data_IF_228669011363
#
_entry.id   IF_228669011363
#
_cell.length_a   1.000
_cell.length_b   1.000
_cell.length_c   1.000
_cell.angle_alpha   90.00
_cell.angle_beta   90.00
_cell.angle_gamma   90.00
#
_symmetry.space_group_name_H-M   'P 1'
#
loop_
_entity.id
_entity.type
_entity.pdbx_description
1 polymer ?
#
# COMPACT_ATOMS: atom_id res chain seq x y z
N UNK A 1 -37.50 -42.88 66.79
CA UNK A 1 -38.07 -43.58 65.96
C UNK A 1 -39.16 -43.14 65.69
N UNK A 2 -39.11 -43.96 64.59
CA UNK A 2 -40.33 -43.75 63.44
C UNK A 2 -39.89 -42.74 61.80
N UNK A 3 -40.14 -43.54 60.99
CA UNK A 3 -39.77 -43.46 59.51
C UNK A 3 -40.65 -42.34 59.29
N UNK A 4 -40.99 -41.89 58.26
CA UNK A 4 -41.79 -40.61 57.28
C UNK A 4 -41.38 -41.06 56.14
N UNK A 5 -42.31 -41.23 55.19
CA UNK A 5 -42.08 -42.14 54.15
C UNK A 5 -41.71 -40.54 52.89
N UNK A 6 -40.92 -41.24 51.96
CA UNK A 6 -40.87 -39.53 51.03
C UNK A 6 -41.56 -40.31 49.57
N UNK A 7 -42.49 -39.29 49.65
CA UNK A 7 -43.48 -39.19 48.43
C UNK A 7 -42.37 -38.51 47.42
N UNK A 8 -42.18 -39.58 46.08
CA UNK A 8 -41.85 -38.60 44.93
C UNK A 8 -43.00 -38.25 43.84
N UNK A 9 -42.70 -37.09 43.79
CA UNK A 9 -43.64 -36.15 42.78
C UNK A 9 -42.99 -35.92 41.83
N UNK A 10 -42.91 -36.48 40.53
CA UNK A 10 -42.72 -36.66 39.30
C UNK A 10 -43.38 -35.23 38.66
N UNK A 11 -43.09 -34.41 38.35
CA UNK A 11 -43.44 -33.20 37.73
C UNK A 11 -42.51 -33.63 36.08
N UNK A 12 -44.13 -33.79 35.14
CA UNK A 12 -43.78 -33.41 33.57
C UNK A 12 -43.20 -32.12 33.15
N UNK A 13 -41.87 -32.13 32.87
CA UNK A 13 -41.35 -31.02 32.49
C UNK A 13 -41.71 -30.95 30.80
N UNK A 14 -42.64 -29.55 30.54
CA UNK A 14 -42.79 -29.86 29.18
C UNK A 14 -41.88 -28.83 28.80
N UNK A 15 -40.87 -29.25 27.57
CA UNK A 15 -40.30 -28.64 26.78
C UNK A 15 -40.71 -27.78 25.77
N UNK A 16 -41.11 -26.44 25.77
CA UNK A 16 -41.27 -25.65 25.04
C UNK A 16 -40.60 -25.39 23.85
N UNK A 17 -40.38 -26.21 22.84
CA UNK A 17 -39.74 -26.01 21.95
C UNK A 17 -39.52 -24.38 21.20
N UNK A 18 -39.30 -23.24 21.55
CA UNK A 18 -38.75 -22.31 21.37
C UNK A 18 -38.17 -22.26 20.04
N UNK A 19 -39.58 -22.43 18.65
CA UNK A 19 -38.64 -22.06 17.18
C UNK A 19 -38.19 -21.10 17.21
N UNK A 20 -36.98 -20.47 17.15
CA UNK A 20 -36.50 -18.99 17.15
C UNK A 20 -36.55 -19.26 15.13
N UNK A 21 -37.43 -17.75 14.76
CA UNK A 21 -37.59 -18.03 13.51
C UNK A 21 -36.00 -17.53 13.12
N UNK A 22 -35.79 -18.70 12.32
CA UNK A 22 -34.10 -18.30 11.28
C UNK A 22 -34.30 -17.33 10.71
N UNK A 23 -33.23 -15.83 11.46
CA UNK A 23 -33.63 -14.73 10.74
C UNK A 23 -32.87 -15.37 9.68
N UNK A 24 -33.00 -14.11 8.46
CA UNK A 24 -32.84 -14.66 6.98
C UNK A 24 -31.30 -13.53 6.94
N UNK A 25 -30.39 -13.75 7.62
CA UNK A 25 -29.37 -13.78 7.69
C UNK A 25 -29.01 -12.79 5.68
N UNK A 26 -29.66 -12.00 5.91
CA UNK A 26 -29.24 -11.25 4.42
C UNK A 26 -27.20 -11.58 4.07
N UNK A 27 -27.09 -12.65 3.12
CA UNK A 27 -25.69 -12.53 2.54
C UNK A 27 -25.95 -10.72 2.08
N UNK A 28 -25.22 -10.22 2.97
CA UNK A 28 -24.13 -9.39 2.28
C UNK A 28 -23.42 -9.95 1.41
N UNK A 29 -23.76 -9.80 0.36
CA UNK A 29 -22.58 -9.94 -1.17
C UNK A 29 -21.01 -9.24 -0.72
N UNK A 30 -20.55 -10.23 -0.13
CA UNK A 30 -18.91 -9.61 -0.13
C UNK A 30 -18.79 -8.69 -1.25
N UNK A 31 -18.38 -7.45 -1.52
CA UNK A 31 -18.32 -6.96 -2.27
C UNK A 31 -16.43 -7.03 -2.20
N UNK A 32 -16.36 -7.55 -3.73
CA UNK A 32 -14.70 -7.95 -3.76
C UNK A 32 -14.08 -7.28 -4.02
N UNK A 33 -12.30 -7.42 -3.42
CA UNK A 33 -11.27 -6.21 -3.24
C UNK A 33 -11.57 -5.48 -4.79
N UNK A 34 -11.50 -6.04 -6.29
CA UNK A 34 -11.58 -5.67 -7.18
C UNK A 34 -12.64 -4.78 -7.18
N UNK A 35 -14.21 -4.67 -6.75
CA UNK A 35 -15.16 -3.91 -7.10
C UNK A 35 -14.79 -2.59 -6.33
N UNK A 36 -14.48 -2.91 -4.70
CA UNK A 36 -13.53 -1.77 -4.09
C UNK A 36 -12.87 -1.10 -4.64
N UNK A 37 -12.18 -1.57 -5.17
CA UNK A 37 -10.92 -0.86 -5.62
C UNK A 37 -11.06 -0.39 -7.07
N UNK A 38 -12.26 -0.51 -8.01
CA UNK A 38 -12.51 0.30 -9.37
C UNK A 38 -13.82 1.03 -8.20
N UNK A 39 -14.35 1.43 -7.55
CA UNK A 39 -15.05 2.01 -7.04
C UNK A 39 -13.79 3.30 -6.34
N UNK A 40 -13.14 2.95 -5.43
CA UNK A 40 -12.39 3.85 -5.24
C UNK A 40 -11.52 4.53 -6.35
N UNK A 41 -11.16 4.20 -7.49
CA UNK A 41 -11.00 4.86 -8.50
C UNK A 41 -11.63 6.13 -9.11
N UNK A 42 -13.06 5.28 -8.84
CA UNK A 42 -13.88 6.31 -9.79
C UNK A 42 -14.05 7.61 -8.66
N UNK A 43 -14.12 7.16 -7.49
CA UNK A 43 -14.38 7.86 -6.34
C UNK A 43 -12.92 9.14 -5.93
N UNK A 44 -11.88 8.91 -6.79
CA UNK A 44 -10.85 9.17 -6.18
C UNK A 44 -10.65 11.13 -6.26
N UNK A 45 -11.14 11.83 -6.82
CA UNK A 45 -11.43 13.38 -6.52
C UNK A 45 -12.09 13.98 -5.89
N UNK A 46 -13.12 12.82 -5.29
CA UNK A 46 -14.33 13.19 -4.31
C UNK A 46 -13.76 12.72 -2.85
N UNK A 47 -13.27 11.70 -2.68
CA UNK A 47 -12.01 11.29 -1.67
C UNK A 47 -10.82 12.52 -1.41
N UNK A 48 -10.34 12.98 -2.19
CA UNK A 48 -9.10 14.07 -2.40
C UNK A 48 -9.62 15.13 -1.58
N UNK A 49 -10.92 15.99 -2.06
CA UNK A 49 -12.08 16.96 -1.96
C UNK A 49 -11.95 16.36 -0.32
N UNK A 50 -12.16 15.71 0.54
CA UNK A 50 -13.36 15.57 1.45
C UNK A 50 -11.94 15.56 2.31
N UNK A 51 -11.03 14.68 1.72
CA UNK A 51 -9.76 15.00 2.61
C UNK A 51 -8.70 16.04 2.52
N UNK A 52 -8.80 16.68 1.44
CA UNK A 52 -8.22 18.36 1.64
C UNK A 52 -9.34 19.12 2.65
N UNK A 53 -10.50 19.08 2.52
CA UNK A 53 -11.26 19.89 3.51
C UNK A 53 -11.16 19.10 5.41
N UNK A 54 -11.16 18.13 5.15
CA UNK A 54 -10.42 17.66 6.80
C UNK A 54 -9.31 18.37 7.31
N UNK A 55 -8.64 18.07 6.46
CA UNK A 55 -6.74 18.24 6.73
C UNK A 55 -6.72 20.00 6.51
N UNK A 56 -7.61 20.60 5.88
CA UNK A 56 -7.20 22.23 5.78
C UNK A 56 -7.22 23.21 6.90
N UNK A 57 -7.68 22.14 8.41
CA UNK A 57 -7.17 23.28 9.18
C UNK A 57 -6.20 23.08 10.11
N UNK A 58 -5.73 24.33 10.80
CA UNK A 58 -4.14 24.33 11.24
C UNK A 58 -4.19 23.58 12.31
N UNK A 59 -3.11 22.72 12.06
CA UNK A 59 -2.46 21.75 12.96
C UNK A 59 -1.24 22.55 13.33
N UNK A 60 -1.72 22.34 15.25
CA UNK A 60 -0.66 23.00 15.73
C UNK A 60 0.31 21.60 15.53
N UNK A 61 2.01 22.31 15.53
CA UNK A 61 3.06 21.29 15.24
C UNK A 61 3.00 20.73 16.45
N UNK A 62 3.11 19.40 16.56
CA UNK A 62 3.22 18.33 17.66
C UNK A 62 4.77 18.33 18.00
N UNK A 63 4.67 17.68 19.16
CA UNK A 63 6.35 16.76 19.35
C UNK A 63 7.45 15.84 18.40
N UNK A 64 6.09 15.71 17.08
CA UNK A 64 6.61 14.45 16.26
C UNK A 64 8.10 15.45 15.88
N UNK A 65 8.75 14.38 15.74
CA UNK A 65 9.93 14.62 15.33
C UNK A 65 10.43 14.69 13.27
N UNK A 66 9.00 14.13 12.97
CA UNK A 66 8.89 14.06 11.73
C UNK A 66 7.22 14.51 11.71
N UNK A 67 7.04 15.93 11.17
CA UNK A 67 5.94 16.62 10.85
C UNK A 67 4.91 16.13 9.71
N UNK A 68 5.19 14.61 8.97
CA UNK A 68 4.42 14.27 7.89
C UNK A 68 3.33 13.27 8.96
N UNK A 69 4.00 12.72 9.74
CA UNK A 69 2.97 11.72 11.21
C UNK A 69 1.75 12.65 11.01
N UNK A 70 1.97 13.37 11.53
CA UNK A 70 0.45 13.99 12.07
C UNK A 70 -0.57 14.28 10.51
N UNK A 71 -0.25 14.59 9.44
CA UNK A 71 -0.93 14.04 8.42
C UNK A 71 -1.46 12.95 8.14
N UNK A 72 -0.29 12.11 8.41
CA UNK A 72 -0.55 9.93 8.30
C UNK A 72 -1.93 9.71 9.13
N UNK A 73 -1.81 10.43 10.79
CA UNK A 73 -3.08 10.43 11.64
C UNK A 73 -4.08 10.38 11.57
N UNK A 74 -4.32 11.50 11.00
CA UNK A 74 -5.21 12.83 10.55
C UNK A 74 -5.67 12.21 9.58
N UNK A 75 -4.83 11.10 8.23
CA UNK A 75 -5.69 11.43 7.44
C UNK A 75 -6.19 9.63 7.37
N UNK A 76 -5.66 9.05 8.02
CA UNK A 76 -6.07 7.36 8.62
C UNK A 76 -7.44 7.92 9.29
N UNK A 77 -7.95 8.49 10.23
CA UNK A 77 -9.01 9.39 11.19
C UNK A 77 -10.11 9.46 10.10
N UNK A 78 -9.81 10.77 8.67
CA UNK A 78 -10.43 10.82 8.10
C UNK A 78 -11.13 10.22 6.90
N UNK A 79 -10.31 9.03 6.43
CA UNK A 79 -10.35 7.78 5.57
C UNK A 79 -11.69 6.75 6.31
N UNK A 80 -11.32 7.00 7.94
CA UNK A 80 -12.72 5.60 8.37
C UNK A 80 -13.66 6.35 8.14
N UNK A 81 -13.72 7.85 8.59
CA UNK A 81 -15.00 8.20 8.38
C UNK A 81 -15.92 8.76 6.57
N UNK A 82 -15.07 8.60 6.09
CA UNK A 82 -15.34 9.16 4.43
C UNK A 82 -15.47 8.21 3.99
N UNK A 83 -14.58 7.13 3.67
CA UNK A 83 -15.06 5.35 3.06
C UNK A 83 -16.35 4.86 3.33
N UNK A 84 -17.01 4.85 4.67
CA UNK A 84 -18.02 3.95 4.43
C UNK A 84 -19.31 4.87 4.25
N UNK A 85 -19.24 6.27 4.10
CA UNK A 85 -20.41 6.73 3.36
C UNK A 85 -20.12 6.82 1.36
N UNK A 86 -19.03 6.58 1.02
CA UNK A 86 -18.97 6.21 -0.62
C UNK A 86 -18.67 4.82 -0.71
N UNK A 87 -18.47 3.82 -0.14
CA UNK A 87 -18.26 2.55 -0.59
C UNK A 87 -19.49 1.90 0.38
N UNK A 88 -20.53 1.08 -0.68
CA UNK A 88 -21.66 0.74 0.46
C UNK A 88 -20.87 -0.49 0.88
N UNK A 89 -21.03 -1.38 2.07
CA UNK A 89 -21.04 -2.12 2.90
C UNK A 89 -19.58 -1.76 3.27
N UNK A 90 -18.75 -1.22 3.53
CA UNK A 90 -17.66 -0.75 4.60
C UNK A 90 -18.01 -0.03 5.76
N UNK A 91 -17.33 -0.40 6.57
CA UNK A 91 -17.73 0.19 7.84
C UNK A 91 -16.49 0.05 8.58
N UNK A 92 -16.22 0.02 10.40
CA UNK A 92 -15.02 0.36 10.83
C UNK A 92 -14.47 -0.69 11.17
N UNK A 93 -15.40 -2.27 10.91
CA UNK A 93 -14.70 -3.22 11.17
C UNK A 93 -14.02 -3.97 9.78
N UNK A 94 -14.25 -2.99 8.87
CA UNK A 94 -12.86 -3.55 7.39
C UNK A 94 -11.79 -2.61 7.17
N UNK A 95 -11.50 -1.84 8.34
CA UNK A 95 -10.01 -1.21 8.29
C UNK A 95 -9.65 -1.96 9.24
N UNK A 96 -7.91 -1.72 8.93
CA UNK A 96 -6.84 -1.88 9.90
C UNK A 96 -5.85 -0.86 9.67
N UNK A 97 -5.59 0.07 10.88
CA UNK A 97 -4.44 1.04 11.15
C UNK A 97 -3.50 1.41 11.77
N UNK A 98 -2.26 1.11 11.78
CA UNK A 98 -1.21 1.44 12.58
C UNK A 98 -0.62 0.73 12.75
N UNK A 99 -1.10 -0.95 13.04
CA UNK A 99 -0.25 -1.81 13.57
C UNK A 99 0.23 -2.85 12.55
N UNK A 100 -0.29 -2.99 11.40
CA UNK A 100 0.06 -3.92 10.21
C UNK A 100 1.04 -3.50 9.64
N UNK A 101 1.13 -1.91 9.62
CA UNK A 101 2.63 -1.26 9.37
C UNK A 101 3.53 -1.53 10.27
N UNK A 102 4.22 -1.75 10.96
CA UNK A 102 5.25 -1.65 11.85
C UNK A 102 6.55 -2.25 11.29
N UNK A 103 6.36 -3.44 10.23
CA UNK A 103 7.30 -3.83 9.96
C UNK A 103 8.04 -2.89 8.99
N UNK A 104 9.12 -2.59 9.01
CA UNK A 104 10.01 -1.59 8.09
C UNK A 104 10.05 -2.12 6.73
N UNK A 105 9.39 -0.76 5.64
CA UNK A 105 8.93 -1.28 4.87
C UNK A 105 7.52 -1.78 3.72
N UNK A 106 6.61 -1.88 4.60
CA UNK A 106 4.94 -1.62 4.06
C UNK A 106 4.65 -0.26 3.83
N UNK A 107 4.22 -0.52 2.38
CA UNK A 107 3.72 0.31 1.40
C UNK A 107 2.16 0.99 2.51
N UNK A 108 1.68 0.12 3.55
CA UNK A 108 0.35 0.96 3.87
C UNK A 108 0.72 1.08 5.53
N UNK A 109 -0.15 2.53 5.44
CA UNK A 109 -0.09 3.43 6.72
C UNK A 109 -1.76 3.18 7.25
N UNK A 110 -2.59 2.93 5.75
CA UNK A 110 -4.24 2.04 6.19
C UNK A 110 -4.51 0.90 5.51
N UNK A 111 -5.61 0.02 5.78
CA UNK A 111 -5.68 -1.02 4.78
C UNK A 111 -6.89 -0.92 4.70
N UNK A 112 -8.02 -1.47 3.81
CA UNK A 112 -9.65 -1.98 3.63
C UNK A 112 -9.33 -3.28 3.70
N UNK A 113 -9.64 -4.16 4.72
CA UNK A 113 -10.15 -5.23 4.46
C UNK A 113 -11.49 -6.12 3.72
N UNK A 114 -11.03 -6.80 2.87
CA UNK A 114 -11.85 -7.54 2.06
C UNK A 114 -12.29 -8.74 1.90
N UNK A 115 -12.65 -9.45 3.24
CA UNK A 115 -12.21 -10.86 3.12
C UNK A 115 -10.95 -11.27 3.28
N UNK A 116 -10.60 -11.89 1.96
CA UNK A 116 -9.11 -12.66 2.37
C UNK A 116 -7.94 -11.62 1.69
N UNK A 117 -8.58 -10.77 0.79
CA UNK A 117 -8.01 -9.77 0.12
C UNK A 117 -7.27 -8.36 1.04
N UNK A 118 -6.96 -7.39 0.54
CA UNK A 118 -6.89 -6.48 1.42
C UNK A 118 -6.32 -5.65 0.78
N UNK A 119 -6.72 -4.08 0.22
CA UNK A 119 -6.58 -3.10 -0.15
C UNK A 119 -5.60 -2.10 0.68
N UNK A 120 -4.21 -1.80 0.33
CA UNK A 120 -3.90 -0.84 0.88
C UNK A 120 -3.81 0.39 0.32
N UNK A 121 -3.37 1.54 1.14
CA UNK A 121 -3.64 3.14 1.21
C UNK A 121 -2.53 3.37 1.73
N UNK A 122 -1.36 3.92 1.65
CA UNK A 122 -0.33 4.97 1.75
C UNK A 122 -0.66 6.19 1.81
N UNK A 123 0.04 6.77 2.87
CA UNK A 123 -0.14 8.28 3.00
C UNK A 123 0.97 8.94 2.97
N UNK A 124 1.33 9.88 2.27
CA UNK A 124 2.48 10.82 2.22
C UNK A 124 2.49 12.19 2.39
N UNK A 125 3.55 13.06 3.39
CA UNK A 125 3.29 13.79 3.11
C UNK A 125 4.57 15.16 2.91
N UNK A 126 4.33 16.00 2.03
CA UNK A 126 5.57 16.71 1.65
C UNK A 126 5.35 18.37 1.31
N UNK A 127 6.24 19.08 1.90
CA UNK A 127 6.25 20.57 1.74
C UNK A 127 5.73 20.96 0.27
N UNK A 128 5.25 21.94 0.17
CA UNK A 128 5.25 22.67 -0.77
C UNK A 128 6.04 23.45 -1.61
N UNK A 129 7.09 24.08 -0.86
CA UNK A 129 8.11 24.50 -0.81
C UNK A 129 9.46 23.58 -2.00
N UNK A 130 8.99 21.99 -1.49
CA UNK A 130 9.90 21.66 -2.53
C UNK A 130 8.99 20.28 -3.51
N UNK A 131 10.07 19.63 -3.83
CA UNK A 131 9.18 18.27 -4.30
C UNK A 131 9.11 17.78 -3.76
N UNK A 132 7.98 16.31 -4.06
CA UNK A 132 7.37 15.29 -3.66
C UNK A 132 8.88 14.38 -3.87
N UNK A 133 9.42 13.46 -2.40
CA UNK A 133 10.59 13.15 -2.57
C UNK A 133 10.34 11.84 -1.52
N UNK A 134 9.48 11.25 -1.04
CA UNK A 134 9.13 10.23 -0.18
C UNK A 134 9.35 9.24 -0.74
N UNK A 135 9.60 7.80 -0.04
CA UNK A 135 10.23 6.46 -0.95
C UNK A 135 8.18 5.90 -1.44
N UNK A 136 8.11 5.49 -2.61
CA UNK A 136 7.14 5.00 -3.00
C UNK A 136 7.09 3.58 -3.26
N UNK A 137 8.16 2.79 -1.89
CA UNK A 137 8.31 1.44 -2.44
C UNK A 137 9.57 1.00 -3.23
N UNK A 138 10.29 -0.53 -2.54
CA UNK A 138 11.20 -0.69 -3.23
C UNK A 138 11.06 -1.68 -4.68
N UNK A 139 11.98 -1.82 -5.78
CA UNK A 139 11.60 -2.70 -6.71
C UNK A 139 11.35 -4.03 -5.81
N UNK A 140 12.10 -4.20 -4.83
CA UNK A 140 12.24 -5.96 -4.14
C UNK A 140 9.89 -5.83 -3.56
N UNK A 141 9.42 -4.92 -3.58
CA UNK A 141 8.89 -5.01 -2.19
C UNK A 141 7.41 -4.95 -3.85
N UNK A 142 7.43 -4.26 -4.79
CA UNK A 142 6.51 -4.50 -6.33
C UNK A 142 6.88 -5.76 -6.52
N UNK A 143 7.81 -6.35 -6.60
CA UNK A 143 8.27 -7.63 -7.42
C UNK A 143 7.33 -8.57 -6.24
N UNK A 144 7.66 -8.59 -4.86
CA UNK A 144 7.08 -9.97 -4.14
C UNK A 144 5.36 -9.33 -3.64
N UNK A 145 4.90 -8.10 -4.12
CA UNK A 145 4.06 -7.65 -3.75
C UNK A 145 2.94 -7.04 -5.55
N UNK A 146 3.04 -7.91 -6.55
CA UNK A 146 2.73 -7.83 -7.66
C UNK A 146 0.77 -7.36 -7.71
N UNK A 147 0.43 -8.20 -7.16
CA UNK A 147 -1.17 -7.93 -6.71
C UNK A 147 -1.70 -6.43 -5.93
N UNK A 148 -0.61 -6.54 -4.88
CA UNK A 148 -1.19 -5.40 -3.97
C UNK A 148 -0.60 -4.02 -4.45
N UNK A 149 0.05 -3.99 -5.17
CA UNK A 149 0.87 -3.07 -5.48
C UNK A 149 -0.22 -2.45 -7.17
N UNK A 150 -0.56 -3.03 -7.75
CA UNK A 150 -1.66 -2.36 -8.74
C UNK A 150 -2.88 -1.92 -7.94
N UNK A 151 -3.09 -3.09 -6.73
CA UNK A 151 -4.69 -2.26 -6.10
C UNK A 151 -4.59 -1.54 -5.03
N UNK A 152 -3.06 -1.33 -4.40
CA UNK A 152 -2.56 0.01 -3.56
C UNK A 152 -3.27 1.45 -4.13
N UNK A 153 -3.36 2.48 -3.10
CA UNK A 153 -3.54 3.40 -3.53
C UNK A 153 -2.67 4.25 -2.61
N UNK A 154 -2.33 5.37 -2.85
CA UNK A 154 -1.80 6.67 -2.30
C UNK A 154 -2.80 7.83 -2.26
N UNK A 155 -2.62 8.41 -1.13
CA UNK A 155 -2.66 9.43 -0.16
C UNK A 155 -1.64 10.26 -0.36
N UNK A 156 -1.38 11.43 -1.42
CA UNK A 156 -0.12 12.69 -1.00
C UNK A 156 -0.94 14.06 -0.44
N UNK A 157 -0.31 14.49 0.51
CA UNK A 157 -0.60 15.66 1.52
C UNK A 157 0.39 16.55 0.74
N UNK A 158 0.28 17.73 0.50
CA UNK A 158 0.97 18.88 0.26
C UNK A 158 0.97 19.96 1.26
N UNK A 159 1.53 20.19 2.33
CA UNK A 159 1.27 21.24 3.29
C UNK A 159 2.45 22.29 3.04
N UNK A 160 1.87 23.63 3.38
CA UNK A 160 2.72 24.72 4.29
C UNK A 160 3.11 24.22 6.10
N UNK A 161 4.47 24.49 5.84
CA UNK A 161 4.99 24.45 7.21
C UNK A 161 5.02 26.27 7.52
N UNK A 162 4.41 26.68 8.30
CA UNK A 162 4.35 28.30 8.86
C UNK A 162 4.65 28.04 10.46
N UNK A 163 5.46 27.49 10.72
CA UNK A 163 6.57 27.05 12.08
C UNK A 163 5.88 26.38 13.24
N UNK A 164 4.80 27.19 14.42
CA UNK A 164 4.17 26.35 14.76
C UNK A 164 2.65 25.88 14.22
N UNK A 165 2.27 26.07 13.25
CA UNK A 165 1.24 25.70 12.52
C UNK A 165 1.86 24.86 11.12
N UNK A 166 0.91 23.85 10.82
CA UNK A 166 1.23 23.29 9.35
C UNK A 166 -0.38 23.48 8.94
N UNK A 167 -0.56 23.60 7.59
CA UNK A 167 -1.55 23.18 6.68
C UNK A 167 -1.56 22.53 5.70
N UNK A 168 -2.48 21.64 5.40
CA UNK A 168 -2.72 20.57 4.13
C UNK A 168 -2.88 22.06 3.32
N UNK A 169 -2.65 22.39 1.76
CA UNK A 169 -2.60 23.09 1.33
C UNK A 169 -3.37 22.57 -0.53
N UNK A 170 -3.36 20.91 -0.26
CA UNK A 170 -3.52 19.82 -1.34
C UNK A 170 -3.41 18.87 -0.90
N UNK A 171 -4.88 17.83 -1.31
CA UNK A 171 -4.75 16.22 -1.06
C UNK A 171 -4.82 15.87 -2.56
N UNK A 172 -4.19 14.67 -2.78
CA UNK A 172 -4.11 13.98 -3.93
C UNK A 172 -4.34 12.55 -3.68
N UNK A 173 -5.36 11.67 -4.18
CA UNK A 173 -5.72 10.38 -4.02
C UNK A 173 -5.62 9.59 -4.99
N UNK A 174 -5.25 8.63 -5.79
CA UNK A 174 -5.22 7.62 -6.58
C UNK A 174 -3.57 6.62 -6.30
N UNK A 175 -4.37 5.80 -7.08
CA UNK A 175 -3.50 4.39 -7.42
C UNK A 175 -2.41 4.80 -7.54
N UNK A 176 -1.20 4.08 -6.29
CA UNK A 176 0.13 4.32 -6.35
C UNK A 176 0.90 4.52 -7.19
N UNK A 177 0.67 3.68 -8.54
CA UNK A 177 1.75 3.68 -9.47
C UNK A 177 1.56 4.64 -10.54
N UNK A 178 0.27 5.57 -10.43
CA UNK A 178 0.09 6.42 -10.97
C UNK A 178 0.59 7.41 -10.36
N UNK A 179 1.49 7.52 -9.12
CA UNK A 179 2.14 8.90 -8.59
C UNK A 179 3.54 8.35 -9.19
N UNK A 180 3.72 7.48 -9.14
CA UNK A 180 5.67 7.22 -9.46
C UNK A 180 6.31 7.77 -10.46
N UNK A 181 6.75 8.44 -10.44
CA UNK A 181 8.00 9.33 -11.75
C UNK A 181 8.65 8.32 -13.09
N UNK A 182 8.34 9.09 -13.95
CA UNK A 182 9.50 8.41 -15.54
C UNK A 182 10.89 8.93 -15.10
N UNK A 183 11.94 8.02 -15.37
CA UNK A 183 13.20 8.25 -15.04
C UNK A 183 13.79 8.99 -16.51
N UNK A 184 14.80 10.22 -16.35
CA UNK A 184 15.61 10.60 -17.13
C UNK A 184 16.38 10.14 -17.56
N UNK A 185 17.14 8.96 -16.85
CA UNK A 185 18.68 8.00 -17.79
C UNK A 185 17.92 6.92 -17.69
N UNK A 186 16.87 6.59 -18.19
CA UNK A 186 16.41 4.84 -18.71
C UNK A 186 14.65 4.83 -18.69
N UNK A 187 14.42 3.85 -20.31
CA UNK A 187 13.31 4.42 -20.10
C UNK A 187 12.17 3.36 -18.82
N UNK A 188 12.12 3.81 -18.04
CA UNK A 188 11.81 3.35 -16.82
C UNK A 188 11.26 4.24 -15.73
N UNK A 189 10.94 3.70 -14.53
CA UNK A 189 10.56 4.15 -13.40
C UNK A 189 11.58 5.39 -12.50
N UNK A 190 11.10 6.25 -11.67
CA UNK A 190 12.14 7.01 -11.07
C UNK A 190 12.62 6.51 -10.18
N UNK A 191 13.74 6.17 -9.64
CA UNK A 191 14.28 5.52 -8.52
C UNK A 191 15.79 6.10 -7.53
N UNK A 192 15.86 5.77 -6.56
CA UNK A 192 17.28 6.09 -5.90
C UNK A 192 17.82 5.46 -5.85
N UNK A 193 18.90 5.39 -6.51
CA UNK A 193 20.24 4.40 -6.96
C UNK A 193 20.54 3.65 -5.43
N UNK A 194 20.49 3.77 -4.32
CA UNK A 194 21.36 3.17 -3.30
C UNK A 194 20.54 2.25 -2.72
N UNK A 195 18.99 2.06 -3.17
CA UNK A 195 18.26 1.11 -2.01
C UNK A 195 17.23 0.83 -3.24
N UNK A 196 17.31 1.38 -4.69
CA UNK A 196 15.73 0.86 -5.46
C UNK A 196 14.62 1.37 -5.27
N UNK A 197 14.31 2.09 -4.52
CA UNK A 197 13.19 3.25 -4.02
C UNK A 197 12.71 3.77 -4.88
N UNK A 198 11.56 3.19 -5.32
CA UNK A 198 10.98 4.76 -6.66
C UNK A 198 10.63 5.87 -5.86
N UNK A 199 10.38 6.94 -6.85
CA UNK A 199 10.17 8.13 -6.36
C UNK A 199 9.15 8.78 -7.04
N UNK A 200 8.32 9.74 -6.70
CA UNK A 200 6.89 10.10 -6.88
C UNK A 200 7.82 11.56 -8.53
N UNK A 201 6.68 11.44 -9.24
CA UNK A 201 6.41 12.70 -10.15
C UNK A 201 6.51 13.91 -9.18
N UNK A 202 6.67 14.93 -10.38
CA UNK A 202 6.44 16.33 -9.29
C UNK A 202 4.96 16.77 -9.00
N UNK A 203 4.88 17.99 -8.20
CA UNK A 203 4.01 18.26 -7.61
C UNK A 203 2.87 19.21 -9.06
N UNK A 204 3.77 19.41 -10.01
CA UNK A 204 2.85 20.00 -11.42
C UNK A 204 2.17 18.98 -11.98
N UNK A 205 2.78 17.83 -11.97
CA UNK A 205 2.09 16.29 -12.68
C UNK A 205 1.27 15.72 -11.96
N UNK A 206 1.29 15.74 -10.61
CA UNK A 206 0.14 15.16 -9.55
C UNK A 206 -1.02 16.29 -9.86
N UNK A 207 -1.19 17.59 -10.01
CA UNK A 207 -2.33 18.67 -10.51
C UNK A 207 -2.50 18.55 -11.44
N UNK A 208 -2.04 18.06 -12.71
CA UNK A 208 -2.28 17.88 -13.78
C UNK A 208 -3.02 16.77 -13.98
N UNK A 209 -3.44 15.94 -13.57
CA UNK A 209 -3.93 14.93 -12.69
C UNK A 209 -3.30 13.73 -13.82
N UNK A 210 -2.41 13.84 -14.88
CA UNK A 210 -1.64 13.01 -15.95
C UNK A 210 -0.54 11.77 -15.26
N UNK A 211 -0.86 10.50 -15.74
CA UNK A 211 0.01 9.94 -15.02
C UNK A 211 1.20 10.11 -16.14
N UNK A 212 2.42 9.66 -15.84
CA UNK A 212 3.65 9.24 -17.15
C UNK A 212 3.21 8.23 -17.50
N UNK A 213 2.54 7.03 -17.11
CA UNK A 213 2.10 5.42 -17.66
C UNK A 213 1.04 5.60 -18.06
N UNK A 214 0.87 5.05 -19.31
CA UNK A 214 -0.28 5.02 -20.31
C UNK A 214 -1.07 3.73 -19.04
N UNK A 215 -0.77 2.50 -18.48
CA UNK A 215 -1.35 1.79 -18.42
C UNK A 215 -1.07 0.81 -16.90
N UNK A 216 -1.20 0.06 -16.27
CA UNK A 216 -0.46 -0.62 -15.49
C UNK A 216 0.63 -1.18 -15.93
N UNK A 217 0.48 -1.76 -16.76
CA UNK A 217 1.10 -2.96 -17.72
C UNK A 217 2.50 -2.16 -18.28
N UNK A 218 2.16 -0.95 -18.80
CA UNK A 218 2.84 0.19 -19.46
C UNK A 218 3.78 0.21 -17.80
N UNK A 219 3.68 1.06 -16.88
CA UNK A 219 4.51 0.85 -15.51
C UNK A 219 5.43 -0.14 -15.29
N UNK A 220 4.35 -1.42 -15.17
CA UNK A 220 4.92 -3.00 -14.51
C UNK A 220 6.57 -2.72 -15.68
N UNK A 221 6.36 -2.73 -17.03
CA UNK A 221 7.03 -3.05 -17.70
C UNK A 221 8.60 -2.09 -17.61
N UNK A 222 8.34 -0.74 -17.04
CA UNK A 222 8.47 0.50 -16.75
C UNK A 222 9.96 -0.07 -15.51
N UNK A 223 9.26 -0.92 -14.73
CA UNK A 223 9.63 -1.00 -12.95
C UNK A 223 11.00 -1.99 -13.88
N UNK A 224 10.55 -3.06 -14.08
CA UNK A 224 11.11 -4.14 -14.51
C UNK A 224 12.79 -3.46 -15.25
N UNK A 225 12.40 -2.78 -16.56
CA UNK A 225 13.86 -2.18 -17.36
C UNK A 225 14.22 -0.81 -16.43
N UNK A 226 13.63 -0.39 -15.52
CA UNK A 226 14.54 0.24 -13.90
C UNK A 226 15.46 -0.75 -13.21
N UNK A 227 14.57 -1.58 -13.00
CA UNK A 227 15.36 -2.64 -12.07
C UNK A 227 16.75 -3.12 -12.57
N UNK A 228 16.38 -3.58 -13.77
CA UNK A 228 17.38 -4.51 -14.86
C UNK A 228 18.57 -3.56 -15.04
N UNK A 229 18.21 -2.25 -15.52
CA UNK A 229 19.42 -1.23 -15.51
C UNK A 229 20.32 -1.14 -13.81
N UNK A 230 19.60 -0.73 -13.36
CA UNK A 230 19.77 -0.58 -11.56
C UNK A 230 20.99 -1.63 -11.13
N UNK A 231 20.31 -2.87 -11.55
CA UNK A 231 21.60 -4.39 -10.97
C UNK A 231 22.38 -3.92 -12.48
N UNK A 232 22.57 -3.86 -13.01
CA UNK A 232 23.60 -3.79 -14.20
C UNK A 232 24.87 -3.00 -14.12
N UNK A 233 24.22 -1.60 -13.67
CA UNK A 233 25.08 -0.29 -12.45
C UNK A 233 25.20 -1.19 -11.76
N UNK A 234 25.10 -1.64 -10.25
CA UNK A 234 25.55 -2.23 -9.35
C UNK A 234 26.90 -3.07 -9.83
N UNK A 235 26.41 -3.96 -10.69
CA UNK A 235 27.52 -5.16 -11.22
C UNK A 235 28.74 -4.41 -11.78
N UNK A 236 28.85 -3.07 -12.69
CA UNK A 236 29.52 -2.40 -13.26
C UNK A 236 30.25 -1.97 -12.16
N UNK A 237 29.54 -1.45 -11.23
CA UNK A 237 30.48 -0.60 -9.92
C UNK A 237 31.19 -1.86 -8.86
N UNK A 238 30.79 -2.51 -8.96
CA UNK A 238 31.22 -3.47 -8.29
C UNK A 238 32.40 -4.11 -8.72
N UNK A 239 32.28 -4.63 -10.42
CA UNK A 239 33.52 -4.99 -10.82
C UNK A 239 34.42 -3.65 -11.30
N UNK A 240 34.51 -2.58 -11.22
CA UNK A 240 35.21 -1.23 -11.59
C UNK A 240 36.16 -1.22 -9.99
N UNK A 241 35.72 -2.20 -9.24
CA UNK A 241 36.72 -2.23 -7.65
C UNK A 241 37.40 -3.11 -7.90
N UNK A 242 37.54 -4.78 -8.39
CA UNK A 242 38.42 -5.75 -8.61
C UNK A 242 39.23 -5.49 -9.85
N UNK A 243 40.10 -6.20 -9.77
CA UNK A 243 41.79 -6.04 -10.14
C UNK A 243 41.19 -6.93 -11.64
N UNK A 244 42.02 -6.51 -12.55
CA UNK A 244 41.81 -7.06 -13.96
C UNK A 244 41.71 -8.67 -14.12
N UNK A 245 42.75 -9.32 -12.99
CA UNK A 245 43.03 -10.62 -13.05
C UNK A 245 41.50 -10.88 -12.16
N UNK A 246 40.75 -10.56 -11.56
CA UNK A 246 39.37 -11.28 -10.31
C UNK A 246 38.28 -11.06 -11.86
N UNK A 247 38.11 -9.71 -12.30
CA UNK A 247 37.09 -9.70 -13.13
C UNK A 247 37.45 -10.25 -14.08
N UNK A 248 38.54 -10.85 -14.64
CA UNK A 248 38.63 -12.26 -15.80
C UNK A 248 38.13 -13.50 -14.69
N UNK A 249 38.43 -13.82 -14.07
CA UNK A 249 38.09 -14.94 -13.30
C UNK A 249 36.88 -15.06 -12.79
N UNK A 250 35.97 -13.79 -12.29
CA UNK A 250 34.80 -14.19 -12.27
C UNK A 250 34.09 -14.13 -13.57
N UNK A 251 34.02 -13.17 -14.42
CA UNK A 251 34.02 -13.76 -15.87
C UNK A 251 33.89 -15.15 -16.73
N UNK A 252 34.78 -15.54 -16.21
CA UNK A 252 35.09 -16.95 -16.73
C UNK A 252 34.35 -17.99 -15.63
N UNK A 253 34.23 -17.36 -14.63
CA UNK A 253 32.98 -18.96 -13.93
C UNK A 253 31.65 -18.11 -13.90
N UNK A 254 31.17 -17.68 -14.53
CA UNK A 254 29.75 -16.94 -14.98
C UNK A 254 29.69 -17.60 -15.98
N UNK A 255 30.32 -17.41 -17.31
CA UNK A 255 30.52 -18.33 -18.55
C UNK A 255 30.35 -19.87 -18.05
N UNK A 256 30.82 -20.58 -17.73
CA UNK A 256 31.20 -21.62 -17.19
C UNK A 256 29.70 -22.20 -16.32
N UNK A 257 29.17 -20.95 -15.60
CA UNK A 257 27.93 -21.60 -14.76
C UNK A 257 26.33 -21.81 -15.64
N UNK A 258 26.74 -20.31 -16.77
CA UNK A 258 25.25 -20.12 -17.44
C UNK A 258 26.09 -20.22 -18.78
N UNK A 259 26.59 -21.14 -19.20
CA UNK A 259 26.51 -21.22 -21.12
C UNK A 259 25.52 -22.51 -21.01
N UNK A 260 24.87 -21.84 -21.85
CA UNK A 260 23.45 -22.72 -22.82
C UNK A 260 23.60 -23.85 -22.97
N UNK A 261 24.67 -24.08 -23.45
CA UNK A 261 25.34 -25.07 -24.34
C UNK A 261 25.79 -26.22 -23.41
N UNK A 262 26.04 -25.98 -21.86
CA UNK A 262 26.40 -26.89 -20.64
C UNK A 262 24.62 -27.78 -20.64
N UNK A 263 24.68 -29.07 -21.74
CA UNK A 263 23.01 -30.46 -21.37
C UNK A 263 23.64 -30.39 -20.33
N UNK A 264 23.15 -30.54 -19.23
CA UNK A 264 22.56 -31.44 -17.95
C UNK A 264 22.75 -32.57 -18.20
N UNK A 265 24.68 -33.26 -17.87
CA UNK A 265 25.09 -34.55 -18.32
C UNK A 265 24.65 -35.74 -16.82
N UNK A 266 24.34 -34.62 -15.70
CA UNK A 266 24.13 -35.18 -14.53
C UNK A 266 22.89 -35.02 -13.83
N UNK A 267 21.83 -35.60 -14.76
CA UNK A 267 20.78 -36.34 -13.25
C UNK A 267 21.00 -38.09 -13.25
N UNK A 268 21.04 -38.17 -12.09
CA UNK A 268 21.27 -39.18 -11.38
C UNK A 268 19.74 -40.49 -12.03
#
# INVERSE_FOLDING_TARGET
>A
MSNAGKTILFGLLGVLLMVWPSAIASEVKSTSAQEISMHLDSLKETIATELAARLSTNVVRGSYTTVWRQFEELAITALEDILPRHVAGLSATNFASGEVGREKNRLADFAILCGTNTIEISIKAARNSGQPENDMGTFRDHENRKKLFAEAFTVWVRYEDAGETLRAERVFFDRSWRFVGKSTLVDGVKYRKKDGNMRPKSWAMFESGKSPWKSEEDFEAAVKRAETYRANEVVKEYLGDLSEEDQKLLHDRLHEKFDPRRKTTDAP
#
